data_IF_553250500236
#
_entry.id   IF_553250500236
#
_cell.length_a   1.000
_cell.length_b   1.000
_cell.length_c   1.000
_cell.angle_alpha   90.00
_cell.angle_beta   90.00
_cell.angle_gamma   90.00
#
_symmetry.space_group_name_H-M   'P 1'
#
loop_
_entity.id
_entity.type
_entity.pdbx_description
1 polymer ?
#
# COMPACT_ATOMS: atom_id res chain seq x y z
N UNK A 1 11.23 2.61 -8.49
CA UNK A 1 9.87 1.84 -8.01
C UNK A 1 10.08 1.38 -6.49
N UNK A 2 9.30 1.03 -5.68
CA UNK A 2 9.41 0.87 -4.70
C UNK A 2 8.56 -0.58 -4.22
N UNK A 3 8.96 -1.21 -3.42
CA UNK A 3 8.60 -2.29 -3.08
C UNK A 3 7.98 -2.35 -1.62
N UNK A 4 6.52 -3.20 -1.12
CA UNK A 4 6.23 -3.57 -0.48
C UNK A 4 5.88 -4.55 -0.25
N UNK A 5 6.62 -5.34 1.51
CA UNK A 5 5.56 -6.70 1.73
C UNK A 5 4.26 -6.18 2.41
N UNK A 6 3.51 -6.90 2.22
CA UNK A 6 2.47 -6.74 2.55
C UNK A 6 1.95 -8.42 3.19
N UNK A 7 0.96 -8.16 4.80
CA UNK A 7 0.68 -9.98 4.96
C UNK A 7 -0.84 -9.80 5.60
N UNK A 8 -1.55 -10.84 5.81
CA UNK A 8 -2.65 -10.90 5.94
C UNK A 8 -3.70 -12.26 6.01
N UNK A 9 -4.35 -12.57 7.28
CA UNK A 9 -4.80 -13.65 7.52
C UNK A 9 -5.99 -13.93 7.05
N UNK A 10 -6.40 -13.10 5.86
CA UNK A 10 -7.58 -13.30 4.89
C UNK A 10 -7.56 -12.70 3.59
N UNK A 11 -6.18 -13.38 2.91
CA UNK A 11 -5.90 -12.94 1.69
C UNK A 11 -6.95 -12.22 0.62
N UNK A 12 -7.89 -13.67 0.55
CA UNK A 12 -9.02 -13.69 -0.80
C UNK A 12 -9.76 -12.43 -0.32
N UNK A 13 -10.01 -12.23 0.92
CA UNK A 13 -10.98 -10.89 0.97
C UNK A 13 -10.27 -9.69 1.07
N UNK A 14 -8.72 -9.58 1.85
CA UNK A 14 -8.51 -8.04 1.44
C UNK A 14 -7.34 -7.68 -0.02
N UNK A 15 -7.36 -8.86 -0.44
CA UNK A 15 -6.32 -8.50 -1.72
C UNK A 15 -7.78 -8.18 -2.54
N UNK A 16 -9.18 -8.28 -2.74
CA UNK A 16 -9.79 -7.69 -3.74
C UNK A 16 -10.19 -5.98 -3.84
N UNK A 17 -9.99 -5.96 -1.93
CA UNK A 17 -10.72 -4.63 -1.46
C UNK A 17 -9.08 -3.87 -1.64
N UNK A 18 -7.76 -4.51 -1.93
CA UNK A 18 -6.43 -3.52 -2.20
C UNK A 18 -6.37 -3.13 -3.20
N UNK A 19 -6.67 -4.05 -4.24
CA UNK A 19 -6.93 -3.58 -5.62
C UNK A 19 -7.80 -2.36 -6.12
N UNK A 20 -9.18 -2.35 -5.09
CA UNK A 20 -9.95 -1.31 -5.33
C UNK A 20 -9.32 -0.01 -5.13
N UNK A 21 -8.83 -0.42 -3.71
CA UNK A 21 -8.10 1.09 -2.74
C UNK A 21 -7.28 1.56 -3.79
N UNK A 22 -6.15 0.84 -4.17
CA UNK A 22 -5.20 1.65 -4.97
C UNK A 22 -5.54 1.56 -6.27
N UNK A 23 -6.47 1.35 -7.38
CA UNK A 23 -6.92 1.52 -8.50
C UNK A 23 -7.87 3.00 -8.23
N UNK A 24 -8.43 3.13 -6.99
CA UNK A 24 -8.82 4.16 -6.27
C UNK A 24 -7.93 5.88 -6.37
N UNK A 25 -6.90 5.19 -6.03
CA UNK A 25 -5.79 5.96 -5.72
C UNK A 25 -5.53 6.60 -6.85
N UNK A 26 -4.86 5.59 -7.85
CA UNK A 26 -4.42 5.70 -9.08
C UNK A 26 -5.13 6.88 -9.74
N UNK A 27 -6.32 6.69 -9.78
CA UNK A 27 -7.61 7.38 -10.25
C UNK A 27 -7.07 9.32 -10.08
N UNK A 28 -7.03 8.93 -8.80
CA UNK A 28 -6.85 10.27 -8.25
C UNK A 28 -5.54 10.79 -8.50
N UNK A 29 -4.57 10.12 -8.79
CA UNK A 29 -3.46 10.64 -8.96
C UNK A 29 -3.66 11.09 -10.37
N UNK A 30 -4.51 10.61 -11.24
CA UNK A 30 -4.35 11.10 -12.59
C UNK A 30 -3.34 9.60 -13.36
N UNK A 31 -2.98 8.91 -12.88
CA UNK A 31 -2.18 7.41 -13.02
C UNK A 31 -2.75 6.30 -13.92
N UNK A 32 -2.70 6.03 -14.82
CA UNK A 32 -3.22 5.20 -15.74
C UNK A 32 -3.02 3.53 -14.87
N UNK A 33 -1.84 3.43 -14.53
CA UNK A 33 -1.04 2.03 -13.89
C UNK A 33 -1.06 2.45 -12.82
N UNK A 34 0.18 1.70 -12.21
CA UNK A 34 1.00 2.11 -11.48
C UNK A 34 1.52 1.27 -9.90
N UNK A 35 0.83 0.14 -10.09
CA UNK A 35 0.94 -0.77 -8.76
C UNK A 35 0.90 -1.89 -9.70
N UNK A 36 1.48 -3.20 -8.57
CA UNK A 36 1.08 -4.67 -9.27
C UNK A 36 1.82 -5.67 -7.98
N UNK A 37 0.84 -6.93 -8.07
CA UNK A 37 1.18 -7.58 -6.79
C UNK A 37 1.99 -9.05 -7.17
N UNK A 38 2.69 -9.02 -6.26
CA UNK A 38 3.67 -10.51 -6.73
C UNK A 38 2.53 -11.92 -6.31
N UNK A 39 3.06 -12.89 -6.45
CA UNK A 39 2.31 -13.98 -5.92
C UNK A 39 2.74 -14.17 -4.42
N UNK A 40 1.60 -15.01 -3.81
CA UNK A 40 1.48 -14.94 -2.51
C UNK A 40 1.92 -16.12 -1.95
N UNK A 41 2.26 -16.34 -0.80
CA UNK A 41 2.85 -17.30 0.08
C UNK A 41 2.12 -17.49 1.16
N UNK A 42 1.83 -18.60 1.29
CA UNK A 42 1.73 -18.58 2.85
C UNK A 42 2.20 -19.70 3.58
N UNK A 43 2.14 -18.89 4.83
CA UNK A 43 2.84 -19.70 6.11
C UNK A 43 1.81 -19.17 7.13
N UNK A 44 1.98 -19.91 8.03
CA UNK A 44 1.75 -20.51 9.72
C UNK A 44 -0.17 -19.99 9.42
N UNK A 45 -0.79 -19.60 8.55
CA UNK A 45 -1.78 -19.68 8.66
C UNK A 45 -2.14 -17.67 8.27
N UNK A 46 -0.83 -17.09 7.63
CA UNK A 46 -0.89 -15.91 6.86
C UNK A 46 0.22 -16.36 5.65
N UNK A 47 -0.73 -15.28 5.06
CA UNK A 47 0.13 -15.24 3.54
C UNK A 47 0.76 -13.31 3.12
N UNK A 48 1.83 -13.74 2.60
CA UNK A 48 3.24 -12.34 2.41
C UNK A 48 2.95 -12.83 0.73
N UNK A 49 2.79 -11.32 0.44
CA UNK A 49 2.70 -11.01 -0.91
C UNK A 49 3.34 -9.53 -1.20
N UNK A 50 3.84 -9.33 -2.54
CA UNK A 50 4.85 -7.89 -2.32
C UNK A 50 3.30 -7.03 -3.19
N UNK A 51 3.86 -5.93 -3.27
CA UNK A 51 3.18 -5.19 -4.06
C UNK A 51 4.55 -4.20 -4.38
N UNK A 52 4.27 -3.91 -5.72
CA UNK A 52 5.49 -3.18 -6.60
C UNK A 52 4.35 -1.78 -6.35
N UNK A 53 5.08 -0.57 -6.50
CA UNK A 53 4.33 0.84 -7.03
C UNK A 53 5.71 1.84 -7.55
N UNK A 54 4.99 1.80 -8.77
CA UNK A 54 5.69 2.95 -9.65
C UNK A 54 5.85 4.19 -9.21
N UNK A 55 7.04 5.07 -9.34
CA UNK A 55 7.50 5.98 -8.96
C UNK A 55 6.11 7.72 -9.06
N UNK A 56 5.49 7.15 -10.49
CA UNK A 56 4.93 8.02 -10.68
C UNK A 56 3.99 7.81 -10.19
N UNK A 57 3.35 6.62 -9.60
CA UNK A 57 1.99 6.57 -8.52
C UNK A 57 2.59 7.45 -6.87
N UNK A 58 4.00 6.63 -6.88
CA UNK A 58 4.51 6.83 -5.38
C UNK A 58 4.28 8.44 -5.07
N UNK A 59 4.65 8.98 -5.98
CA UNK A 59 5.00 10.72 -6.28
C UNK A 59 3.92 11.18 -6.14
N UNK A 60 2.66 10.72 -6.56
CA UNK A 60 1.25 10.93 -6.81
C UNK A 60 0.58 11.04 -5.59
N UNK A 61 0.80 10.02 -4.99
CA UNK A 61 -0.26 9.24 -3.40
C UNK A 61 0.76 10.90 -2.58
N UNK A 62 2.27 10.98 -2.88
CA UNK A 62 2.91 11.90 -1.60
C UNK A 62 2.41 13.20 -1.43
N UNK A 63 1.97 13.56 -3.11
CA UNK A 63 1.85 15.03 -3.12
C UNK A 63 0.21 14.96 -2.94
N UNK A 64 -0.72 13.90 -3.39
CA UNK A 64 -2.07 14.33 -3.16
C UNK A 64 -2.21 14.02 -1.58
N UNK A 65 -2.18 13.58 -1.14
CA UNK A 65 -2.24 12.97 0.55
C UNK A 65 -1.38 13.55 1.33
N UNK A 66 -0.59 14.81 0.86
CA UNK A 66 0.74 15.24 1.85
C UNK A 66 0.35 15.38 2.86
N UNK A 67 -0.66 16.41 3.04
CA UNK A 67 -0.83 16.45 4.33
C UNK A 67 -1.80 15.53 5.35
N UNK A 68 -1.83 14.03 4.84
CA UNK A 68 -2.41 13.26 5.38
C UNK A 68 -0.98 12.10 6.05
N UNK A 69 -0.51 12.24 4.62
CA UNK A 69 0.93 11.86 5.87
C UNK A 69 2.08 12.28 6.41
N UNK A 70 2.21 13.67 6.78
CA UNK A 70 2.59 14.43 7.08
C UNK A 70 2.34 14.09 8.73
N UNK A 71 0.71 14.22 9.00
CA UNK A 71 0.42 13.43 10.65
C UNK A 71 0.48 12.52 11.03
N UNK A 72 1.12 11.63 10.13
CA UNK A 72 1.70 9.58 10.06
C UNK A 72 2.50 9.79 11.10
N UNK A 73 2.69 8.90 11.97
CA UNK A 73 3.81 8.65 12.66
C UNK A 73 5.14 7.90 11.59
N UNK A 74 6.48 8.59 12.24
CA UNK A 74 7.37 8.17 11.68
C UNK A 74 8.55 9.42 11.26
N UNK A 75 9.90 9.01 11.64
CA UNK A 75 10.74 9.97 11.75
C UNK A 75 11.40 10.12 10.34
N UNK A 76 11.02 9.18 8.86
CA UNK A 76 11.55 9.47 7.73
C UNK A 76 10.17 9.59 7.13
N UNK A 77 10.00 10.24 5.58
CA UNK A 77 9.06 10.12 4.12
C UNK A 77 8.40 8.74 4.03
N UNK A 78 9.66 7.79 3.88
CA UNK A 78 9.09 6.80 3.76
C UNK A 78 8.21 5.31 4.77
N UNK A 79 8.83 5.98 6.22
CA UNK A 79 8.22 5.09 7.48
C UNK A 79 6.64 6.41 7.35
N UNK A 80 6.40 7.42 6.94
CA UNK A 80 5.13 8.29 7.07
C UNK A 80 4.34 7.70 6.09
N UNK A 81 4.87 7.45 4.56
CA UNK A 81 4.10 6.61 3.89
C UNK A 81 3.40 5.54 3.94
N UNK A 82 4.42 4.71 4.29
CA UNK A 82 3.71 3.44 4.85
C UNK A 82 2.44 3.17 5.92
N UNK A 83 3.06 4.03 6.88
CA UNK A 83 2.02 4.54 7.84
C UNK A 83 0.57 4.94 7.66
N UNK A 84 0.87 6.04 6.59
CA UNK A 84 -0.25 6.40 5.92
C UNK A 84 -1.11 5.03 5.23
N UNK A 85 -0.72 4.53 4.61
CA UNK A 85 -1.02 3.12 3.55
C UNK A 85 -1.91 2.55 4.34
N UNK A 86 -0.96 1.88 5.50
CA UNK A 86 -1.87 0.91 6.84
C UNK A 86 -2.88 1.72 7.23
N UNK A 87 -3.21 2.73 7.67
CA UNK A 87 -4.26 3.81 8.26
C UNK A 87 -5.24 3.90 6.96
N UNK A 88 -4.86 4.03 5.93
CA UNK A 88 -5.94 4.44 4.80
C UNK A 88 -6.60 3.14 4.29
N UNK A 89 -5.54 1.99 4.47
CA UNK A 89 -6.40 0.81 3.93
C UNK A 89 -7.52 0.26 5.31
N UNK A 90 -6.98 0.68 6.64
CA UNK A 90 -7.36 0.00 7.35
C UNK A 90 -9.05 0.57 7.24
N UNK A 91 -8.59 1.98 6.86
CA UNK A 91 -10.01 3.16 7.28
C UNK A 91 -11.05 2.37 5.77
N UNK A 92 -10.93 1.56 5.20
CA UNK A 92 -12.34 0.99 4.13
C UNK A 92 -11.97 -0.44 4.07
N UNK A 93 -11.54 -0.94 5.85
CA UNK A 93 -11.87 -2.30 5.84
C UNK A 93 -10.80 -3.28 5.07
N UNK A 94 -9.90 -3.05 4.66
CA UNK A 94 -8.81 -3.56 4.30
C UNK A 94 -7.91 -3.95 5.45
N UNK A 95 -7.70 -5.04 6.17
CA UNK A 95 -6.95 -5.62 6.98
C UNK A 95 -5.82 -6.28 6.57
N UNK A 96 -4.87 -5.52 6.23
CA UNK A 96 -3.39 -5.93 5.93
C UNK A 96 -2.17 -5.09 6.84
N UNK A 97 -1.39 -6.08 6.63
CA UNK A 97 -0.33 -5.13 7.45
C UNK A 97 0.79 -5.13 6.22
N UNK A 98 1.67 -3.57 6.08
CA UNK A 98 2.25 -3.11 4.82
C UNK A 98 3.44 -2.92 6.16
N UNK A 99 4.50 -2.88 5.05
CA UNK A 99 6.46 -2.80 5.43
C UNK A 99 6.72 -2.82 4.28
N UNK A 100 7.74 -1.48 4.11
CA UNK A 100 8.43 -0.99 2.79
C UNK A 100 9.74 -2.30 2.91
N UNK A 101 9.51 -3.20 1.98
CA UNK A 101 10.59 -3.74 1.39
C UNK A 101 11.45 -2.62 1.04
N UNK A 102 13.32 -3.18 1.71
CA UNK A 102 13.97 -2.02 1.26
C UNK A 102 13.85 -1.59 -0.39
N UNK A 103 13.94 -0.72 -0.46
CA UNK A 103 14.06 -0.41 -2.16
C UNK A 103 15.46 0.08 -2.68
#
# INVERSE_FOLDING_TARGET
MTFFEISTTKYEDNIKLLQVVMIKMAVVCDVADGFKFGEPTQRFGWTFFQMLVDQELYVGIEDKFSDMIKKCKGSKPDEKFTNFLNQHLESKGCNVKIKMASG
#
